data_IF_522910056973
#
_entry.id   IF_522910056973
#
_cell.length_a   1.000
_cell.length_b   1.000
_cell.length_c   1.000
_cell.angle_alpha   90.00
_cell.angle_beta   90.00
_cell.angle_gamma   90.00
#
_symmetry.space_group_name_H-M   'P 1'
#
loop_
_entity.id
_entity.type
_entity.pdbx_description
1 polymer ?
#
# COMPACT_ATOMS: atom_id res chain seq x y z
N UNK A 1 42.34 16.08 20.98
CA UNK A 1 40.73 15.96 20.90
C UNK A 1 40.56 15.74 22.91
N UNK A 2 40.68 16.59 23.60
CA UNK A 2 39.98 16.14 24.89
C UNK A 2 38.33 14.91 24.84
N UNK A 3 38.83 14.74 26.11
CA UNK A 3 37.68 13.97 26.57
C UNK A 3 36.64 14.57 27.52
N UNK A 4 35.28 14.76 26.99
CA UNK A 4 34.42 16.10 27.21
C UNK A 4 33.24 15.44 28.00
N UNK A 5 33.16 14.29 27.62
CA UNK A 5 31.65 13.51 27.95
C UNK A 5 31.62 13.32 29.38
N UNK A 6 30.61 13.96 30.43
CA UNK A 6 30.45 13.21 31.58
C UNK A 6 30.03 11.88 31.49
N UNK A 7 30.15 10.50 31.89
CA UNK A 7 29.72 9.37 32.02
C UNK A 7 28.43 9.44 32.36
N UNK A 8 26.85 9.14 31.74
CA UNK A 8 25.80 8.37 32.55
C UNK A 8 24.45 9.54 32.62
N UNK A 9 24.42 10.47 32.06
CA UNK A 9 22.60 11.05 31.74
C UNK A 9 22.58 11.08 30.30
N UNK A 10 21.17 10.26 30.57
CA UNK A 10 20.54 10.21 29.24
C UNK A 10 20.03 11.74 28.10
N UNK A 11 20.75 11.81 27.25
CA UNK A 11 20.98 12.81 26.56
C UNK A 11 19.25 14.59 26.61
N UNK A 12 18.40 13.61 27.31
CA UNK A 12 16.75 14.42 27.66
C UNK A 12 17.36 14.93 28.73
N UNK A 13 17.83 14.76 29.64
CA UNK A 13 18.36 15.72 31.11
C UNK A 13 19.50 16.41 30.71
N UNK A 14 20.24 16.55 29.28
CA UNK A 14 21.29 17.34 29.52
C UNK A 14 20.66 18.82 29.24
N UNK A 15 21.47 20.04 29.51
CA UNK A 15 21.08 21.34 29.40
C UNK A 15 20.86 21.75 28.04
N UNK A 16 19.91 22.46 28.03
CA UNK A 16 19.96 22.56 26.78
C UNK A 16 20.65 23.97 26.48
N UNK A 17 21.39 24.43 25.91
CA UNK A 17 22.58 25.35 25.88
C UNK A 17 21.53 26.60 25.10
N UNK A 18 21.51 27.83 26.07
CA UNK A 18 20.96 28.54 25.57
C UNK A 18 20.80 29.57 24.19
N UNK A 19 20.01 29.39 23.38
CA UNK A 19 19.38 30.02 22.04
C UNK A 19 18.50 31.12 22.02
N UNK A 20 19.07 32.16 21.25
CA UNK A 20 18.48 33.62 21.24
C UNK A 20 17.78 33.48 20.04
N UNK A 21 16.10 33.50 20.55
CA UNK A 21 14.92 33.13 19.54
C UNK A 21 14.39 34.47 19.60
N UNK A 22 15.17 35.85 19.67
CA UNK A 22 14.40 37.44 19.01
C UNK A 22 14.44 37.35 17.47
N UNK A 23 13.68 37.88 16.94
CA UNK A 23 13.64 38.20 15.97
C UNK A 23 14.34 39.00 15.48
N UNK A 24 15.35 39.18 14.10
CA UNK A 24 16.10 39.69 13.45
C UNK A 24 17.05 39.10 12.62
N UNK A 25 17.41 39.37 12.07
CA UNK A 25 18.69 39.00 11.00
C UNK A 25 20.03 38.46 12.21
N UNK A 26 20.68 37.31 11.72
CA UNK A 26 21.67 36.94 12.81
C UNK A 26 22.70 36.21 12.17
N UNK A 27 24.05 36.61 11.95
CA UNK A 27 25.02 35.03 11.29
C UNK A 27 24.63 33.96 12.13
N UNK A 28 24.72 32.70 11.27
CA UNK A 28 23.95 31.70 11.82
C UNK A 28 23.34 31.55 12.96
N UNK A 29 22.46 31.19 13.62
CA UNK A 29 22.09 30.84 14.77
C UNK A 29 22.77 29.41 15.19
N UNK A 30 23.27 28.69 14.54
CA UNK A 30 23.96 27.39 14.92
C UNK A 30 25.13 27.94 15.84
N UNK A 31 25.05 27.09 16.84
CA UNK A 31 26.85 26.70 17.77
C UNK A 31 26.65 24.89 18.20
N UNK A 32 28.15 24.89 17.42
CA UNK A 32 28.22 23.34 18.33
C UNK A 32 27.82 22.63 19.10
N UNK A 33 27.67 23.26 20.31
CA UNK A 33 27.09 23.07 21.35
C UNK A 33 26.03 22.50 21.64
N UNK A 34 24.83 23.36 20.50
CA UNK A 34 23.19 22.99 19.99
C UNK A 34 23.21 21.60 19.54
N UNK A 35 24.52 21.31 18.12
CA UNK A 35 24.35 20.74 16.97
C UNK A 35 25.18 18.93 17.56
N UNK A 36 25.67 19.30 18.97
CA UNK A 36 25.99 18.08 19.67
C UNK A 36 25.37 17.45 20.51
N UNK A 37 24.41 18.90 21.09
CA UNK A 37 23.07 17.97 21.90
C UNK A 37 22.34 17.18 21.08
N UNK A 38 21.85 17.61 19.54
CA UNK A 38 20.92 17.34 18.93
C UNK A 38 21.66 15.76 18.22
N UNK A 39 22.85 15.74 17.98
CA UNK A 39 23.70 14.19 17.59
C UNK A 39 23.27 13.67 18.92
N UNK A 40 23.49 13.85 19.30
CA UNK A 40 23.64 12.99 20.98
C UNK A 40 22.01 11.95 21.27
N UNK A 41 20.84 13.00 20.76
CA UNK A 41 19.94 13.06 21.18
C UNK A 41 19.53 11.91 19.98
N UNK A 42 19.86 11.78 18.72
CA UNK A 42 19.33 10.82 17.48
C UNK A 42 20.59 9.94 18.01
N UNK A 43 21.60 9.65 18.47
CA UNK A 43 22.36 8.44 18.95
C UNK A 43 21.37 7.56 20.04
N UNK A 44 21.01 8.29 20.68
CA UNK A 44 19.89 7.44 21.70
C UNK A 44 18.54 7.10 21.12
N UNK A 45 18.40 7.80 19.85
CA UNK A 45 17.30 6.74 18.75
C UNK A 45 16.24 7.80 18.72
N UNK A 46 15.89 9.04 19.19
CA UNK A 46 15.20 10.12 18.66
C UNK A 46 15.37 10.35 17.67
N UNK A 47 13.49 11.15 17.24
CA UNK A 47 13.97 11.51 16.53
C UNK A 47 14.01 13.04 16.11
N UNK A 48 14.48 13.42 14.82
CA UNK A 48 14.94 15.05 14.91
C UNK A 48 13.26 16.12 15.18
N UNK A 49 12.40 15.45 14.64
CA UNK A 49 10.43 16.04 15.25
C UNK A 49 11.02 16.01 16.49
N UNK A 50 11.04 14.97 17.19
CA UNK A 50 10.83 14.51 18.83
C UNK A 50 12.04 15.47 19.62
N UNK A 51 12.78 15.46 19.09
CA UNK A 51 14.22 17.05 19.71
C UNK A 51 13.39 17.89 19.64
N UNK A 52 12.97 18.59 18.30
CA UNK A 52 12.64 19.84 18.15
C UNK A 52 11.22 20.48 18.37
N UNK A 53 10.59 18.88 19.23
CA UNK A 53 9.27 19.88 20.22
C UNK A 53 9.44 20.35 21.06
N UNK A 54 10.55 20.38 21.94
CA UNK A 54 10.81 21.21 23.32
C UNK A 54 11.45 22.34 23.03
N UNK A 55 10.43 23.31 23.84
CA UNK A 55 10.48 24.82 23.84
C UNK A 55 11.65 25.66 23.30
N UNK A 56 12.59 25.04 24.16
CA UNK A 56 13.89 25.90 24.11
C UNK A 56 15.12 25.00 22.98
N UNK A 57 14.32 24.11 22.16
CA UNK A 57 15.28 23.39 20.55
C UNK A 57 14.75 24.72 19.65
N UNK A 58 15.88 24.38 18.52
CA UNK A 58 15.37 24.91 17.42
C UNK A 58 14.46 24.50 16.59
N UNK A 59 13.84 25.23 15.95
CA UNK A 59 12.47 24.78 15.02
C UNK A 59 13.10 23.58 14.00
N UNK A 60 12.37 22.65 13.26
CA UNK A 60 12.45 21.74 12.24
C UNK A 60 13.43 22.17 11.31
N UNK A 61 12.95 22.97 10.90
CA UNK A 61 13.49 23.72 9.33
C UNK A 61 14.73 24.24 10.03
N UNK A 62 15.19 25.29 10.92
CA UNK A 62 15.94 25.37 11.46
C UNK A 62 17.59 24.20 11.54
N UNK A 63 17.30 23.35 12.10
CA UNK A 63 17.92 21.99 12.03
C UNK A 63 18.27 21.21 10.90
N UNK A 64 17.26 21.31 9.67
CA UNK A 64 17.39 21.23 8.58
C UNK A 64 18.21 21.69 7.66
N UNK A 65 18.04 23.03 7.89
CA UNK A 65 19.06 24.37 7.54
C UNK A 65 20.47 24.01 7.61
N UNK A 66 20.75 23.46 8.82
CA UNK A 66 21.91 23.20 9.39
C UNK A 66 22.66 22.16 8.38
N UNK A 67 21.73 21.31 8.56
CA UNK A 67 22.08 19.66 7.54
C UNK A 67 22.73 20.53 6.18
N UNK A 68 22.32 21.03 5.85
CA UNK A 68 22.76 21.71 4.11
C UNK A 68 23.72 22.68 4.43
N UNK A 69 23.53 23.87 5.01
CA UNK A 69 24.10 24.84 5.18
C UNK A 69 25.83 24.75 6.25
N UNK A 70 25.72 23.90 6.70
CA UNK A 70 27.24 23.34 7.79
C UNK A 70 27.42 22.10 7.81
N UNK A 71 28.19 22.15 6.40
CA UNK A 71 28.34 20.83 6.25
C UNK A 71 29.55 19.26 7.05
N UNK A 72 29.81 20.04 8.21
CA UNK A 72 30.68 19.22 9.18
C UNK A 72 29.11 18.26 9.91
N UNK A 73 27.95 19.77 10.86
CA UNK A 73 26.93 18.94 10.95
C UNK A 73 26.15 17.98 10.40
N UNK A 74 26.26 18.41 8.49
CA UNK A 74 25.33 17.58 7.99
C UNK A 74 26.03 15.85 7.60
N UNK A 75 27.38 16.17 7.90
CA UNK A 75 27.89 15.08 8.18
C UNK A 75 27.89 14.13 9.18
N UNK A 76 28.37 14.61 10.52
CA UNK A 76 28.07 14.04 12.02
C UNK A 76 26.58 13.61 11.29
N UNK A 77 25.22 13.62 11.04
CA UNK A 77 23.99 13.76 11.73
C UNK A 77 23.95 12.12 10.55
N UNK A 78 24.73 12.26 9.26
CA UNK A 78 24.72 11.29 8.64
C UNK A 78 25.51 10.09 9.15
N UNK A 79 26.63 10.31 9.81
CA UNK A 79 26.83 9.22 10.56
C UNK A 79 26.16 8.53 11.84
N UNK A 80 25.57 9.50 12.64
CA UNK A 80 24.87 8.89 13.31
C UNK A 80 23.62 8.09 13.30
N UNK A 81 22.57 8.35 12.03
CA UNK A 81 22.00 7.65 11.44
C UNK A 81 22.42 6.33 10.78
N UNK A 82 23.41 6.70 10.31
CA UNK A 82 24.30 5.01 9.62
C UNK A 82 24.36 4.06 10.49
N UNK A 83 25.01 4.28 12.03
CA UNK A 83 25.12 3.41 12.49
C UNK A 83 23.64 3.12 13.47
N UNK A 84 22.57 4.07 14.33
CA UNK A 84 21.29 3.67 14.23
C UNK A 84 20.91 2.17 13.13
N UNK A 85 21.29 2.47 11.65
CA UNK A 85 20.55 1.88 10.82
C UNK A 85 21.11 0.45 10.64
N UNK A 86 22.30 0.29 10.90
CA UNK A 86 23.15 -0.64 11.15
C UNK A 86 22.71 -1.62 12.24
N UNK A 87 23.10 -0.75 13.52
CA UNK A 87 22.28 -0.95 14.66
C UNK A 87 20.87 -2.32 14.74
N UNK A 88 19.82 -1.35 13.50
CA UNK A 88 18.41 -1.78 13.72
C UNK A 88 18.76 -3.03 12.71
N UNK A 89 19.33 -3.18 11.66
CA UNK A 89 19.33 -4.50 10.40
C UNK A 89 20.37 -5.47 11.57
N UNK A 90 20.95 -5.49 12.49
CA UNK A 90 21.75 -6.53 13.09
C UNK A 90 20.40 -7.26 14.02
N UNK A 91 19.75 -5.98 14.55
CA UNK A 91 18.69 -6.55 15.53
C UNK A 91 17.95 -7.78 14.32
N UNK A 92 17.14 -7.06 12.91
CA UNK A 92 16.56 -7.41 12.30
C UNK A 92 17.07 -8.93 11.98
N UNK A 93 18.09 -8.79 12.24
CA UNK A 93 18.88 -10.51 11.50
C UNK A 93 19.60 -10.93 12.91
N UNK A 94 19.11 -10.76 13.99
CA UNK A 94 19.27 -11.39 15.36
C UNK A 94 17.89 -11.93 15.18
N UNK A 95 17.32 -11.06 15.48
CA UNK A 95 15.19 -11.60 15.05
C UNK A 95 15.26 -12.57 14.01
N UNK A 96 15.51 -12.40 12.72
CA UNK A 96 14.86 -13.43 11.75
C UNK A 96 16.13 -14.71 11.99
N UNK A 97 17.14 -14.93 12.76
CA UNK A 97 17.97 -16.11 13.59
C UNK A 97 17.51 -16.77 14.62
N UNK A 98 16.66 -15.96 15.15
CA UNK A 98 16.45 -16.71 16.09
C UNK A 98 14.71 -16.77 16.93
N UNK A 99 14.01 -16.41 15.38
CA UNK A 99 12.74 -17.05 15.31
C UNK A 99 12.69 -18.36 14.70
N UNK A 100 14.09 -18.52 14.32
CA UNK A 100 14.42 -19.72 13.38
C UNK A 100 14.06 -19.69 12.18
N UNK A 101 14.20 -19.94 10.62
CA UNK A 101 13.75 -20.41 9.54
C UNK A 101 12.52 -20.69 10.39
N UNK A 102 11.05 -20.28 9.89
CA UNK A 102 9.64 -21.01 9.85
C UNK A 102 10.15 -21.89 8.86
N UNK A 103 10.14 -23.29 9.42
CA UNK A 103 10.05 -24.20 8.08
C UNK A 103 8.99 -24.07 7.75
N UNK A 104 9.29 -23.30 6.45
CA UNK A 104 8.06 -23.17 5.39
C UNK A 104 7.71 -24.41 5.46
N UNK A 105 6.41 -25.07 6.07
CA UNK A 105 6.11 -26.12 6.89
C UNK A 105 6.22 -27.30 5.44
N UNK A 106 6.57 -27.99 5.90
CA UNK A 106 6.65 -29.50 4.92
C UNK A 106 5.21 -30.26 5.26
N UNK A 107 3.78 -28.82 5.39
CA UNK A 107 2.60 -29.26 5.23
C UNK A 107 2.63 -29.51 3.65
N UNK A 108 2.33 -30.78 3.09
CA UNK A 108 2.37 -31.43 1.69
C UNK A 108 1.47 -30.38 1.21
N UNK A 109 1.90 -29.07 0.41
CA UNK A 109 1.20 -28.93 -0.43
C UNK A 109 0.00 -29.10 -0.89
N UNK A 110 -1.33 -29.53 -0.53
CA UNK A 110 -2.25 -29.81 -1.06
C UNK A 110 -2.60 -28.94 -2.60
N UNK A 111 -2.26 -30.60 -3.03
CA UNK A 111 -2.17 -28.93 -5.02
C UNK A 111 -3.53 -29.59 -5.40
N UNK A 112 -3.49 -28.12 -5.59
CA UNK A 112 -5.03 -27.29 -6.21
C UNK A 112 -5.30 -28.44 -7.09
N UNK A 113 -6.09 -29.12 -6.69
CA UNK A 113 -6.34 -30.56 -7.95
C UNK A 113 -6.95 -29.74 -9.79
N UNK A 114 -6.70 -30.36 -10.49
CA UNK A 114 -6.83 -29.53 -11.82
C UNK A 114 -8.54 -29.53 -12.08
N UNK A 115 -8.94 -30.22 -11.75
CA UNK A 115 -10.91 -30.58 -11.37
C UNK A 115 -10.90 -29.11 -10.60
N UNK A 116 -10.34 -28.55 -9.47
CA UNK A 116 -11.15 -28.24 -8.93
C UNK A 116 -10.81 -26.58 -9.38
N UNK A 117 -10.29 -26.23 -10.31
CA UNK A 117 -9.78 -25.27 -11.21
C UNK A 117 -10.62 -25.40 -12.23
N UNK A 118 -10.70 -26.54 -13.11
CA UNK A 118 -11.95 -26.56 -14.07
C UNK A 118 -13.38 -25.82 -13.54
N UNK A 119 -13.87 -26.62 -12.69
CA UNK A 119 -15.08 -26.30 -12.02
C UNK A 119 -14.85 -25.26 -11.45
N UNK A 120 -14.15 -24.21 -11.32
CA UNK A 120 -14.21 -22.54 -11.25
C UNK A 120 -14.52 -22.27 -12.28
N UNK A 121 -13.39 -21.96 -13.56
CA UNK A 121 -13.53 -22.18 -14.33
C UNK A 121 -15.09 -21.95 -15.39
N UNK A 122 -15.73 -23.13 -15.39
CA UNK A 122 -16.77 -23.21 -15.82
C UNK A 122 -17.57 -22.37 -14.86
N UNK A 123 -17.97 -22.04 -13.66
CA UNK A 123 -18.54 -21.47 -12.98
C UNK A 123 -18.42 -20.30 -12.90
N UNK A 124 -17.46 -19.51 -13.30
CA UNK A 124 -17.16 -18.34 -14.18
C UNK A 124 -17.68 -18.27 -15.78
N UNK A 125 -17.26 -18.98 -16.38
CA UNK A 125 -17.87 -18.58 -17.32
C UNK A 125 -19.24 -19.32 -18.41
N UNK A 126 -20.23 -19.46 -16.18
CA UNK A 126 -21.84 -19.46 -16.45
C UNK A 126 -22.07 -18.49 -16.13
N UNK A 127 -21.53 -17.56 -15.62
CA UNK A 127 -21.92 -16.42 -15.02
C UNK A 127 -21.13 -15.78 -13.84
N UNK A 128 -20.85 -16.89 -12.89
CA UNK A 128 -20.25 -16.89 -11.61
C UNK A 128 -19.53 -15.43 -11.68
N UNK A 129 -19.27 -14.80 -10.32
CA UNK A 129 -18.42 -13.73 -10.04
C UNK A 129 -17.03 -14.89 -9.64
N UNK A 130 -15.94 -14.70 -9.64
CA UNK A 130 -14.57 -15.28 -9.62
C UNK A 130 -14.70 -15.27 -7.55
N UNK A 131 -15.31 -14.66 -7.01
CA UNK A 131 -15.54 -14.48 -5.48
C UNK A 131 -17.03 -15.60 -5.42
N UNK A 132 -17.74 -15.62 -6.11
CA UNK A 132 -18.65 -16.61 -6.18
C UNK A 132 -18.60 -18.20 -5.80
N UNK A 133 -17.20 -18.46 -7.35
CA UNK A 133 -16.54 -19.81 -7.61
C UNK A 133 -15.58 -20.00 -6.57
N UNK A 134 -15.19 -19.28 -6.26
CA UNK A 134 -13.79 -19.34 -5.02
C UNK A 134 -14.92 -19.69 -3.61
N UNK A 135 -16.01 -18.96 -3.40
CA UNK A 135 -16.97 -19.44 -1.96
C UNK A 135 -17.45 -21.05 -1.94
N UNK A 136 -17.57 -21.40 -3.55
CA UNK A 136 -17.84 -22.69 -3.41
C UNK A 136 -17.18 -24.15 -2.37
N UNK A 137 -18.20 -24.34 -1.91
CA UNK A 137 -17.28 -25.91 -0.97
C UNK A 137 -16.41 -26.91 -1.93
N UNK A 138 -14.75 -27.01 -2.25
CA UNK A 138 -13.77 -27.53 -2.73
C UNK A 138 -13.48 -26.63 -3.74
N UNK A 139 -13.89 -25.32 -4.05
CA UNK A 139 -12.66 -24.22 -4.59
C UNK A 139 -11.68 -24.39 -4.46
N UNK A 140 -10.89 -23.93 -5.57
CA UNK A 140 -9.51 -23.33 -4.75
C UNK A 140 -9.55 -21.66 -4.18
N UNK A 141 -8.58 -21.53 -3.38
CA UNK A 141 -8.17 -20.02 -2.42
C UNK A 141 -8.13 -19.02 -3.77
N UNK A 142 -8.61 -17.92 -3.82
CA UNK A 142 -8.13 -16.93 -4.48
C UNK A 142 -6.46 -17.03 -4.54
N UNK A 143 -5.60 -16.90 -3.65
CA UNK A 143 -4.42 -17.20 -3.91
C UNK A 143 -3.75 -18.17 -4.37
N UNK A 144 -4.53 -19.58 -4.23
CA UNK A 144 -3.94 -20.50 -5.38
C UNK A 144 -4.37 -20.25 -6.91
N UNK A 145 -5.78 -19.96 -7.10
CA UNK A 145 -5.95 -19.39 -8.41
C UNK A 145 -5.27 -18.61 -9.19
N UNK A 146 -5.04 -17.08 -8.31
CA UNK A 146 -3.77 -15.73 -8.89
C UNK A 146 -2.64 -16.56 -9.05
N UNK A 147 -2.28 -17.72 -7.50
CA UNK A 147 -0.77 -18.16 -8.65
C UNK A 147 -0.56 -19.16 -9.54
N UNK A 148 -1.92 -20.12 -9.92
CA UNK A 148 -1.88 -20.23 -11.11
C UNK A 148 -2.01 -19.44 -12.62
N UNK A 149 -2.99 -18.58 -12.08
CA UNK A 149 -2.89 -17.43 -13.39
C UNK A 149 -1.45 -16.88 -13.66
N UNK A 150 -0.95 -16.80 -12.79
CA UNK A 150 0.65 -15.73 -12.87
C UNK A 150 1.90 -17.06 -13.46
N UNK A 151 1.89 -18.27 -13.05
CA UNK A 151 2.33 -19.33 -13.43
C UNK A 151 2.67 -20.64 -14.50
N UNK A 152 1.19 -20.31 -14.81
CA UNK A 152 0.92 -21.18 -15.96
C UNK A 152 -0.08 -20.41 -17.26
N UNK A 153 0.62 -19.93 -18.61
CA UNK A 153 0.12 -19.10 -19.31
C UNK A 153 -1.34 -20.21 -19.83
N UNK A 154 -1.18 -21.38 -20.05
CA UNK A 154 -2.36 -22.08 -20.55
C UNK A 154 -3.43 -21.93 -19.61
N UNK A 155 -3.29 -21.70 -18.29
CA UNK A 155 -4.73 -21.77 -17.45
C UNK A 155 -4.73 -20.33 -17.54
N UNK A 156 -4.07 -19.25 -17.50
CA UNK A 156 -4.02 -17.64 -17.85
C UNK A 156 -5.25 -17.41 -18.63
N UNK A 157 -4.67 -18.34 -20.29
CA UNK A 157 -5.15 -17.89 -21.24
C UNK A 157 -6.80 -18.61 -20.99
N UNK A 158 -7.33 -19.83 -20.37
CA UNK A 158 -8.39 -20.19 -20.28
C UNK A 158 -9.25 -19.71 -19.45
N UNK A 159 -8.36 -18.52 -17.88
CA UNK A 159 -9.05 -18.05 -17.28
C UNK A 159 -9.42 -16.49 -17.79
N UNK A 160 -8.91 -15.95 -18.82
CA UNK A 160 -9.19 -15.06 -19.29
C UNK A 160 -10.63 -15.28 -20.51
N UNK A 161 -10.55 -16.74 -21.05
CA UNK A 161 -11.33 -17.05 -21.83
C UNK A 161 -12.84 -17.36 -21.20
N UNK A 162 -12.86 -17.64 -20.27
CA UNK A 162 -14.00 -17.79 -19.29
C UNK A 162 -14.39 -16.69 -18.72
N UNK A 163 -13.32 -15.28 -18.20
CA UNK A 163 -14.15 -14.08 -18.06
C UNK A 163 -14.84 -13.69 -19.65
N UNK A 164 -14.01 -13.84 -20.30
CA UNK A 164 -14.69 -13.26 -21.99
C UNK A 164 -16.36 -13.73 -22.32
N UNK A 165 -16.36 -15.39 -22.27
CA UNK A 165 -17.93 -15.87 -21.88
C UNK A 165 -19.18 -15.11 -21.42
N UNK A 166 -18.16 -14.68 -19.91
CA UNK A 166 -18.84 -14.42 -18.59
C UNK A 166 -19.51 -13.17 -19.12
N UNK A 167 -18.22 -11.84 -19.41
CA UNK A 167 -18.84 -11.09 -20.09
C UNK A 167 -20.06 -10.97 -21.21
N UNK A 168 -20.30 -11.82 -22.21
CA UNK A 168 -21.05 -12.67 -23.27
C UNK A 168 -22.27 -12.60 -22.68
N UNK A 169 -22.36 -13.39 -21.60
CA UNK A 169 -23.48 -13.90 -20.93
C UNK A 169 -24.29 -12.66 -19.90
N UNK A 170 -23.54 -12.19 -19.82
CA UNK A 170 -24.47 -11.15 -19.17
C UNK A 170 -24.38 -10.11 -20.16
N UNK A 171 -23.94 -9.85 -20.74
CA UNK A 171 -25.26 -9.26 -21.94
C UNK A 171 -26.18 -10.04 -22.74
N UNK A 172 -26.31 -10.75 -23.16
CA UNK A 172 -27.25 -11.72 -23.57
C UNK A 172 -28.20 -11.66 -21.87
N UNK A 173 -28.07 -12.09 -20.90
CA UNK A 173 -29.21 -11.57 -19.88
C UNK A 173 -29.19 -10.26 -19.99
N UNK A 174 -28.85 -9.24 -20.34
CA UNK A 174 -29.17 -7.61 -19.82
C UNK A 174 -29.89 -7.70 -21.18
N UNK A 175 -30.32 -8.35 -22.61
CA UNK A 175 -31.25 -8.29 -23.68
C UNK A 175 -32.19 -8.53 -23.65
N UNK A 176 -32.37 -10.04 -22.59
CA UNK A 176 -33.17 -10.70 -22.18
C UNK A 176 -34.13 -10.18 -21.24
N UNK A 177 -33.33 -9.38 -20.50
CA UNK A 177 -34.50 -8.57 -19.24
C UNK A 177 -34.63 -7.43 -20.38
N UNK A 178 -34.33 -6.03 -21.07
CA UNK A 178 -35.06 -5.52 -21.82
C UNK A 178 -36.22 -6.40 -22.49
N UNK A 179 -36.37 -7.21 -23.17
CA UNK A 179 -37.12 -7.75 -23.69
C UNK A 179 -38.49 -8.45 -23.10
N UNK A 180 -37.83 -8.71 -21.75
CA UNK A 180 -38.81 -8.91 -21.07
C UNK A 180 -39.76 -7.72 -19.92
N UNK A 181 -39.30 -6.70 -20.65
CA UNK A 181 -40.20 -5.11 -20.00
C UNK A 181 -41.27 -5.11 -19.71
N UNK A 182 -41.97 -5.72 -20.87
CA UNK A 182 -43.54 -6.00 -21.35
C UNK A 182 -44.21 -6.81 -20.37
N UNK A 183 -43.42 -8.10 -19.64
CA UNK A 183 -43.54 -8.82 -19.06
C UNK A 183 -43.57 -8.65 -17.66
N UNK A 184 -42.45 -8.35 -17.08
CA UNK A 184 -42.28 -8.33 -15.95
C UNK A 184 -42.12 -6.57 -15.05
N UNK A 185 -42.46 -6.00 -16.44
CA UNK A 185 -42.60 -4.13 -15.80
C UNK A 185 -41.21 -3.37 -15.46
N UNK A 186 -41.54 -2.37 -15.92
CA UNK A 186 -40.23 -1.52 -16.05
C UNK A 186 -39.67 -1.82 -14.90
N UNK A 187 -39.56 -1.49 -13.35
CA UNK A 187 -38.91 -1.40 -12.08
C UNK A 187 -38.48 -2.91 -12.10
N UNK A 188 -38.60 -3.61 -12.54
CA UNK A 188 -38.05 -5.34 -12.33
C UNK A 188 -37.22 -5.52 -13.19
N UNK A 189 -37.16 -5.21 -14.62
CA UNK A 189 -36.23 -4.96 -15.72
C UNK A 189 -35.05 -4.40 -15.25
N UNK A 190 -35.33 -2.66 -14.57
CA UNK A 190 -34.09 -2.07 -14.20
C UNK A 190 -33.64 -2.31 -13.23
N UNK A 191 -34.16 -3.18 -11.81
CA UNK A 191 -33.66 -4.00 -10.89
C UNK A 191 -32.54 -4.87 -11.88
N UNK A 192 -32.72 -5.97 -12.76
CA UNK A 192 -32.43 -7.16 -13.36
C UNK A 192 -30.64 -5.92 -13.69
N UNK A 193 -31.29 -5.22 -14.89
CA UNK A 193 -30.58 -4.65 -15.64
C UNK A 193 -29.02 -3.70 -14.32
N UNK A 194 -29.51 -3.32 -13.24
CA UNK A 194 -28.88 -2.84 -12.43
C UNK A 194 -27.90 -4.05 -11.51
N UNK A 195 -28.29 -4.91 -11.27
CA UNK A 195 -27.68 -6.07 -10.84
C UNK A 195 -26.87 -6.72 -11.77
N UNK A 196 -26.82 -7.12 -13.18
CA UNK A 196 -26.13 -7.27 -14.24
C UNK A 196 -24.88 -6.14 -14.67
N UNK A 197 -25.33 -4.32 -14.83
CA UNK A 197 -24.44 -3.60 -14.59
C UNK A 197 -23.58 -3.79 -13.67
N UNK A 198 -23.56 -4.04 -12.13
CA UNK A 198 -23.15 -4.26 -10.98
C UNK A 198 -22.20 -5.24 -11.20
N UNK A 199 -22.43 -6.25 -11.93
CA UNK A 199 -21.57 -7.97 -12.02
C UNK A 199 -20.31 -7.65 -13.04
N UNK A 200 -20.95 -6.99 -14.21
CA UNK A 200 -19.94 -6.57 -15.23
C UNK A 200 -19.35 -5.18 -14.89
N UNK A 201 -19.49 -4.56 -14.39
CA UNK A 201 -18.38 -3.29 -13.58
C UNK A 201 -17.80 -3.80 -12.96
N UNK A 202 -17.55 -5.29 -12.64
CA UNK A 202 -16.46 -5.87 -11.65
C UNK A 202 -15.68 -6.63 -12.17
N UNK A 203 -15.68 -6.82 -13.85
CA UNK A 203 -14.72 -7.54 -14.59
C UNK A 203 -13.73 -6.49 -15.03
N UNK A 204 -14.00 -4.55 -15.25
CA UNK A 204 -13.07 -4.54 -15.92
C UNK A 204 -13.11 -3.41 -14.94
N UNK A 205 -11.99 -2.31 -14.51
CA UNK A 205 -11.45 -1.59 -13.51
C UNK A 205 -12.78 -0.29 -14.45
N UNK A 206 -12.93 0.42 -13.06
CA UNK A 206 -14.10 1.48 -13.35
C UNK A 206 -13.44 2.69 -14.68
N UNK A 207 -12.06 2.70 -14.49
CA UNK A 207 -11.47 4.06 -15.39
C UNK A 207 -11.63 3.23 -16.89
N UNK A 208 -11.62 1.99 -17.32
CA UNK A 208 -12.09 1.74 -18.45
C UNK A 208 -13.45 1.36 -19.06
N UNK A 209 -14.48 1.62 -18.36
CA UNK A 209 -15.65 1.65 -18.74
C UNK A 209 -16.20 2.58 -19.79
N UNK A 210 -16.59 2.52 -20.85
CA UNK A 210 -16.86 3.21 -22.00
C UNK A 210 -18.30 3.78 -21.35
N UNK A 211 -18.13 4.94 -21.38
CA UNK A 211 -19.16 6.03 -20.41
C UNK A 211 -19.98 5.77 -21.56
N UNK A 212 -21.27 5.02 -21.67
CA UNK A 212 -22.48 5.21 -22.50
C UNK A 212 -22.43 6.65 -22.94
N UNK A 213 -22.10 7.10 -24.42
CA UNK A 213 -22.35 8.34 -24.95
C UNK A 213 -23.85 8.16 -24.36
N UNK A 214 -24.78 9.56 -23.95
CA UNK A 214 -26.21 9.65 -23.57
C UNK A 214 -26.63 9.74 -25.60
N UNK A 215 -27.75 9.86 -25.69
CA UNK A 215 -28.39 10.21 -26.72
C UNK A 215 -27.88 11.30 -27.14
N UNK A 216 -27.28 11.46 -28.12
CA UNK A 216 -27.04 12.79 -28.85
C UNK A 216 -28.03 13.43 -29.32
N UNK A 217 -28.57 14.90 -28.58
CA UNK A 217 -29.04 15.68 -28.61
C UNK A 217 -29.07 16.00 -30.00
N UNK A 218 -29.36 15.92 -30.80
CA UNK A 218 -29.53 16.25 -31.87
C UNK A 218 -30.74 16.91 -32.80
N UNK A 219 -31.42 17.48 -32.19
CA UNK A 219 -32.87 17.45 -32.74
C UNK A 219 -33.17 18.83 -32.03
N UNK A 220 -33.32 19.86 -32.34
CA UNK A 220 -33.80 21.48 -32.18
C UNK A 220 -33.05 22.36 -32.89
N UNK A 221 -33.20 22.65 -34.25
CA UNK A 221 -33.12 23.81 -35.10
C UNK A 221 -33.77 23.17 -36.31
N UNK A 222 -35.17 23.82 -35.83
CA UNK A 222 -36.10 24.19 -36.69
C UNK A 222 -36.32 25.78 -36.62
#
# INVERSE_FOLDING_TARGET
MPDRFPLHSPAREWPIPPMDKAAGWKASAFTWEMGELILQRIAEGESVRAITAHPAMPAYCTVFRWMQFVPEFGAAVAEVRGHLAQQRQALADAWRHARGRRRNGAGRREQVSAQALGRLLDAVRDGASVSAAVAEPGAPSFKALYSRVRKCPAFRAAFVDACEWRDIGLEAAREEALDGVFVTGIPAANAALRAIDGRRGRLRPKLYRRLRSGPSRTGDML
#
